data_IF_675244776847
#
_entry.id   IF_675244776847
#
_cell.length_a   1.000
_cell.length_b   1.000
_cell.length_c   1.000
_cell.angle_alpha   90.00
_cell.angle_beta   90.00
_cell.angle_gamma   90.00
#
_symmetry.space_group_name_H-M   'P 1'
#
loop_
_entity.id
_entity.type
_entity.pdbx_description
1 polymer ?
#
# COMPACT_ATOMS: atom_id res chain seq x y z
N UNK A 1 15.44 -11.13 1.45
CA UNK A 1 14.66 -12.38 1.53
C UNK A 1 14.82 -12.68 0.26
N UNK A 2 14.63 -13.81 -0.18
CA UNK A 2 14.32 -14.98 -1.35
C UNK A 2 15.41 -14.26 -2.10
N UNK A 3 15.57 -14.85 -3.53
CA UNK A 3 16.29 -14.83 -4.39
C UNK A 3 16.83 -13.25 -5.10
N UNK A 4 15.60 -12.24 -5.26
CA UNK A 4 16.02 -10.81 -5.99
C UNK A 4 16.00 -10.32 -4.92
N UNK A 5 15.20 -10.36 -3.24
CA UNK A 5 15.95 -9.76 -2.27
C UNK A 5 17.52 -9.93 -1.54
N UNK A 6 18.04 -11.09 -1.95
CA UNK A 6 19.45 -11.72 -2.00
C UNK A 6 20.38 -10.78 -2.75
N UNK A 7 20.02 -11.30 -4.00
CA UNK A 7 20.47 -10.22 -5.08
C UNK A 7 21.35 -8.48 -4.93
N UNK A 8 19.99 -8.50 -4.61
CA UNK A 8 20.53 -6.71 -3.79
C UNK A 8 20.97 -6.46 -2.08
N UNK A 9 20.84 -7.43 -1.25
CA UNK A 9 21.58 -7.29 -0.32
C UNK A 9 23.35 -7.42 -0.43
N UNK A 10 23.38 -9.12 -1.59
CA UNK A 10 24.75 -8.92 -1.85
C UNK A 10 25.27 -7.84 -3.11
N UNK A 11 24.89 -7.14 -3.83
CA UNK A 11 24.98 -6.04 -4.46
C UNK A 11 25.16 -4.95 -2.62
N UNK A 12 24.40 -4.48 -2.31
CA UNK A 12 24.52 -3.63 -1.07
C UNK A 12 26.15 -3.93 -0.22
N UNK A 13 26.35 -5.46 -0.03
CA UNK A 13 27.20 -5.63 0.33
C UNK A 13 28.62 -5.18 -0.27
N UNK A 14 28.60 -5.67 -1.70
CA UNK A 14 29.56 -4.95 -2.07
C UNK A 14 30.03 -3.74 -2.20
N UNK A 15 29.22 -3.06 -2.19
CA UNK A 15 29.03 -1.29 -2.42
C UNK A 15 29.51 -0.66 -0.84
N UNK A 16 29.41 -1.23 0.00
CA UNK A 16 30.45 -1.13 1.82
C UNK A 16 29.08 -0.22 2.16
N UNK A 17 28.08 -0.22 1.97
CA UNK A 17 27.24 0.64 3.06
C UNK A 17 27.58 0.32 4.91
N UNK A 18 28.50 1.56 5.03
CA UNK A 18 28.61 1.32 6.51
C UNK A 18 27.47 1.29 7.88
N UNK A 19 27.92 0.33 8.67
CA UNK A 19 27.54 0.41 10.17
C UNK A 19 26.19 -0.43 10.11
N UNK A 20 25.99 -1.13 9.00
CA UNK A 20 25.13 -1.77 8.72
C UNK A 20 25.71 -3.46 8.96
N UNK A 21 24.63 -4.45 9.50
CA UNK A 21 24.81 -5.91 9.49
C UNK A 21 24.16 -6.61 8.34
N UNK A 22 24.36 -7.25 7.21
CA UNK A 22 23.90 -7.88 6.03
C UNK A 22 23.80 -9.50 6.78
N UNK A 23 22.14 -9.88 6.73
CA UNK A 23 21.81 -11.03 6.35
C UNK A 23 21.24 -11.76 5.27
N UNK A 24 21.22 -12.63 4.66
CA UNK A 24 20.44 -13.66 4.10
C UNK A 24 19.46 -14.07 4.30
N UNK A 25 18.15 -14.38 3.76
CA UNK A 25 17.31 -15.40 4.73
C UNK A 25 16.61 -15.83 3.30
N UNK A 26 16.82 -17.62 2.95
CA UNK A 26 15.94 -18.12 2.08
C UNK A 26 15.69 -19.12 2.02
N UNK A 27 14.92 -19.98 1.20
CA UNK A 27 14.47 -21.40 1.27
C UNK A 27 15.46 -22.10 0.42
N UNK A 28 16.03 -21.98 -0.40
CA UNK A 28 17.06 -21.73 -1.45
C UNK A 28 18.16 -22.17 -1.09
N UNK A 29 19.20 -23.14 -0.54
CA UNK A 29 20.49 -23.46 0.43
C UNK A 29 21.62 -23.36 -1.09
N UNK A 30 21.31 -23.60 -2.48
CA UNK A 30 22.09 -23.32 -3.64
C UNK A 30 22.49 -21.47 -3.83
N UNK A 31 21.21 -20.84 -3.81
CA UNK A 31 21.19 -19.41 -3.42
C UNK A 31 21.57 -18.83 -2.45
N UNK A 32 22.00 -19.09 -1.01
CA UNK A 32 22.53 -18.53 -0.35
C UNK A 32 24.23 -19.09 -0.18
N UNK A 33 24.37 -19.74 -0.95
CA UNK A 33 25.90 -20.66 -0.95
C UNK A 33 26.96 -19.75 -1.71
N UNK A 34 26.07 -18.84 -2.94
CA UNK A 34 26.72 -18.15 -4.35
C UNK A 34 26.97 -16.92 -3.55
N UNK A 35 26.52 -16.35 -2.19
CA UNK A 35 26.64 -14.81 -1.86
C UNK A 35 27.80 -14.98 -0.80
N UNK A 36 28.07 -13.38 -0.98
CA UNK A 36 29.96 -13.19 -0.58
C UNK A 36 28.99 -12.83 0.90
N UNK A 37 27.82 -12.40 1.34
CA UNK A 37 27.41 -12.00 2.73
C UNK A 37 27.20 -13.63 3.43
N UNK A 38 28.05 -13.08 4.95
CA UNK A 38 28.58 -13.77 5.64
C UNK A 38 27.31 -14.41 6.58
N UNK A 39 26.55 -13.23 7.04
CA UNK A 39 25.31 -14.26 7.67
C UNK A 39 24.19 -14.53 6.93
N UNK A 40 24.37 -15.95 6.80
CA UNK A 40 22.87 -16.99 6.19
C UNK A 40 21.77 -17.46 6.63
N UNK A 41 20.21 -17.27 6.60
CA UNK A 41 19.49 -18.67 7.42
C UNK A 41 18.87 -19.00 6.20
N UNK A 42 18.97 -20.37 6.44
CA UNK A 42 17.82 -20.71 5.58
C UNK A 42 16.89 -21.33 6.37
N UNK A 43 15.63 -20.76 5.53
CA UNK A 43 14.16 -21.07 6.07
C UNK A 43 13.61 -22.15 5.68
N UNK A 44 12.97 -23.11 6.74
CA UNK A 44 11.91 -23.80 6.54
C UNK A 44 13.17 -25.33 5.93
N UNK A 45 13.95 -25.57 6.38
CA UNK A 45 14.87 -27.01 6.41
C UNK A 45 14.01 -28.26 6.44
N UNK A 46 12.86 -28.66 7.10
CA UNK A 46 12.08 -29.60 6.80
C UNK A 46 11.34 -29.25 5.48
N UNK A 47 10.56 -28.46 5.80
CA UNK A 47 9.46 -27.70 4.63
C UNK A 47 10.16 -28.13 3.35
N UNK A 48 10.89 -27.25 3.08
CA UNK A 48 11.57 -26.84 1.87
C UNK A 48 13.24 -27.60 1.28
N UNK A 49 13.47 -28.11 2.59
CA UNK A 49 14.73 -28.93 2.26
C UNK A 49 15.56 -28.33 1.51
N UNK A 50 16.11 -27.17 1.64
CA UNK A 50 16.56 -26.50 0.77
C UNK A 50 16.69 -25.98 -0.31
N UNK A 51 15.56 -26.91 -1.14
CA UNK A 51 15.11 -26.50 -2.90
C UNK A 51 14.37 -25.53 -2.88
N UNK A 52 14.18 -24.26 -1.86
CA UNK A 52 13.27 -23.59 -2.34
C UNK A 52 11.92 -23.56 -2.12
N UNK A 53 10.79 -22.42 -2.49
CA UNK A 53 9.28 -22.60 -2.30
C UNK A 53 8.77 -22.68 -3.46
N UNK A 54 9.42 -23.33 -4.52
CA UNK A 54 8.60 -23.69 -5.73
C UNK A 54 7.71 -22.31 -6.35
N UNK A 55 8.10 -21.21 -6.00
CA UNK A 55 7.16 -19.93 -6.59
C UNK A 55 5.66 -19.66 -5.71
N UNK A 56 5.78 -20.54 -4.66
CA UNK A 56 4.72 -20.95 -3.57
C UNK A 56 5.22 -20.00 -2.70
N UNK A 57 4.00 -18.80 -2.46
CA UNK A 57 4.46 -17.92 -1.43
C UNK A 57 4.43 -18.83 -0.31
N UNK A 58 2.35 -19.31 -0.14
CA UNK A 58 2.58 -20.25 0.92
C UNK A 58 3.55 -21.10 1.62
N UNK A 59 4.25 -21.67 0.85
CA UNK A 59 5.18 -22.87 1.25
C UNK A 59 6.34 -21.76 2.05
N UNK A 60 6.69 -20.27 1.14
CA UNK A 60 7.85 -19.90 1.96
C UNK A 60 7.30 -19.11 3.06
N UNK A 61 6.11 -18.72 3.60
CA UNK A 61 5.27 -18.21 4.56
C UNK A 61 5.54 -19.51 5.98
N UNK A 62 4.94 -20.80 5.34
CA UNK A 62 5.38 -21.96 6.33
C UNK A 62 7.07 -22.12 6.31
N UNK A 63 7.93 -22.11 5.59
CA UNK A 63 8.77 -22.08 6.11
C UNK A 63 9.82 -20.96 6.79
N UNK A 64 9.41 -19.83 6.56
CA UNK A 64 9.19 -18.59 7.64
C UNK A 64 9.22 -18.67 9.09
N UNK A 65 7.87 -19.20 9.23
CA UNK A 65 7.03 -19.55 10.27
C UNK A 65 7.97 -21.09 11.04
N UNK A 66 8.16 -22.07 10.73
CA UNK A 66 9.19 -22.91 10.89
C UNK A 66 10.96 -22.34 11.59
N UNK A 67 11.02 -21.64 11.08
CA UNK A 67 12.33 -20.83 11.45
C UNK A 67 12.22 -19.42 12.75
N UNK A 68 11.04 -19.47 12.71
CA UNK A 68 10.68 -17.84 13.79
C UNK A 68 11.99 -17.94 15.26
N UNK A 69 12.61 -19.03 15.71
CA UNK A 69 13.20 -19.02 16.81
C UNK A 69 14.39 -18.52 16.46
N UNK A 70 15.10 -19.05 15.45
CA UNK A 70 16.45 -18.45 14.25
C UNK A 70 16.30 -17.28 14.37
N UNK A 71 14.94 -16.46 13.85
CA UNK A 71 14.92 -15.33 13.18
C UNK A 71 14.74 -14.26 14.36
N UNK A 72 13.93 -15.07 15.23
CA UNK A 72 14.05 -13.86 16.63
C UNK A 72 15.41 -13.80 17.09
N UNK A 73 16.43 -14.93 17.37
CA UNK A 73 17.60 -15.01 17.88
C UNK A 73 18.50 -14.22 17.12
N UNK A 74 18.21 -14.17 15.66
CA UNK A 74 19.03 -13.60 14.66
C UNK A 74 19.05 -11.72 15.55
N UNK A 75 17.69 -11.34 15.61
CA UNK A 75 17.34 -9.79 15.82
C UNK A 75 17.44 -9.98 17.00
N UNK A 76 17.53 -10.30 17.86
CA UNK A 76 17.42 -10.36 19.14
C UNK A 76 18.97 -9.97 20.09
N UNK A 77 19.99 -9.10 19.12
CA UNK A 77 21.39 -8.47 19.54
C UNK A 77 21.81 -6.70 19.54
N UNK A 78 20.24 -6.33 19.75
CA UNK A 78 20.32 -4.62 19.84
C UNK A 78 19.68 -3.58 18.92
N UNK A 79 19.58 -4.96 17.77
CA UNK A 79 18.87 -3.89 16.58
C UNK A 79 17.81 -3.04 16.71
N UNK A 80 17.84 -2.33 16.31
CA UNK A 80 16.92 -1.09 16.74
C UNK A 80 15.85 -0.61 15.47
N UNK A 81 16.79 -0.87 13.89
CA UNK A 81 16.24 -0.80 12.72
C UNK A 81 16.35 -1.99 12.04
N UNK A 82 15.50 -2.66 11.10
CA UNK A 82 15.64 -3.49 10.27
C UNK A 82 15.12 -3.18 8.69
N UNK A 83 16.04 -3.14 7.53
CA UNK A 83 15.55 -3.31 6.10
C UNK A 83 15.26 -4.53 6.04
N UNK A 84 13.91 -4.68 5.40
CA UNK A 84 13.54 -6.02 4.51
C UNK A 84 13.41 -5.65 3.15
N UNK A 85 14.42 -6.60 2.52
CA UNK A 85 14.38 -6.42 0.93
C UNK A 85 13.92 -7.38 0.31
N UNK A 86 12.94 -7.46 -0.14
CA UNK A 86 12.41 -8.76 -0.92
C UNK A 86 12.10 -8.43 -2.55
N UNK A 87 12.31 -9.07 -3.94
CA UNK A 87 11.48 -9.26 -4.87
C UNK A 87 10.25 -10.21 -4.70
N UNK A 88 9.13 -9.24 -5.20
CA UNK A 88 7.52 -9.80 -4.84
C UNK A 88 7.17 -10.35 -6.07
N UNK A 89 6.20 -10.99 -5.94
CA UNK A 89 6.33 -12.21 -6.99
C UNK A 89 6.77 -13.39 -7.40
N UNK A 90 7.39 -14.21 -6.66
CA UNK A 90 8.33 -15.11 -6.31
C UNK A 90 7.70 -15.83 -4.86
N UNK A 91 8.23 -16.92 -4.79
CA UNK A 91 7.61 -18.25 -3.97
C UNK A 91 7.98 -17.59 -2.59
N UNK A 92 9.94 -17.32 -2.15
CA UNK A 92 10.01 -16.58 -0.68
C UNK A 92 10.04 -15.39 -0.58
N UNK A 93 10.24 -14.46 -1.77
CA UNK A 93 10.17 -12.84 -1.02
C UNK A 93 9.18 -12.42 -0.98
N UNK A 94 7.78 -13.03 -1.78
CA UNK A 94 6.40 -13.20 -1.21
C UNK A 94 5.75 -13.71 -0.19
N UNK A 95 6.18 -14.52 0.37
CA UNK A 95 5.71 -15.29 1.19
C UNK A 95 6.25 -15.19 2.65
N UNK A 96 7.72 -15.43 2.47
CA UNK A 96 8.67 -15.03 3.97
C UNK A 96 9.16 -13.96 4.53
N UNK A 97 8.50 -12.64 3.78
CA UNK A 97 9.19 -11.35 4.01
C UNK A 97 8.08 -10.70 4.89
N UNK A 98 6.90 -10.78 4.74
CA UNK A 98 5.73 -10.24 5.66
C UNK A 98 5.94 -10.81 6.98
N UNK A 99 6.19 -12.68 7.20
CA UNK A 99 6.36 -12.98 8.54
C UNK A 99 8.10 -12.53 9.38
N UNK A 100 8.81 -12.38 8.48
CA UNK A 100 9.93 -11.56 9.04
C UNK A 100 9.85 -10.59 9.40
N UNK A 101 8.78 -9.51 8.94
CA UNK A 101 8.74 -8.49 9.03
C UNK A 101 7.47 -8.09 10.04
N UNK A 102 6.82 -9.02 10.34
CA UNK A 102 5.80 -9.15 11.57
C UNK A 102 6.58 -9.18 13.18
N UNK A 103 7.83 -10.22 12.87
CA UNK A 103 8.55 -10.99 13.73
C UNK A 103 9.34 -9.43 14.20
N UNK A 104 10.23 -8.74 13.54
CA UNK A 104 10.90 -7.60 13.64
C UNK A 104 10.16 -6.46 14.62
N UNK A 105 8.43 -6.06 13.89
CA UNK A 105 7.76 -5.44 14.63
C UNK A 105 6.92 -5.72 15.60
N UNK A 106 6.95 -6.90 16.11
CA UNK A 106 6.60 -7.46 17.26
C UNK A 106 7.58 -7.63 18.87
N UNK A 107 8.55 -7.41 17.97
CA UNK A 107 9.94 -7.30 18.93
C UNK A 107 10.45 -6.05 19.33
N UNK A 108 9.81 -4.52 18.67
CA UNK A 108 9.51 -3.54 18.74
C UNK A 108 11.19 -2.72 18.27
N UNK A 109 11.17 -3.03 16.47
CA UNK A 109 12.40 -2.69 16.08
C UNK A 109 11.53 -2.09 15.04
N UNK A 110 12.17 -1.15 14.45
CA UNK A 110 11.87 -0.19 13.34
C UNK A 110 12.00 -0.92 12.18
N UNK A 111 10.68 -1.37 11.86
CA UNK A 111 10.82 -2.24 10.67
C UNK A 111 10.08 -1.52 8.69
N UNK A 112 11.63 -1.69 8.33
CA UNK A 112 11.45 -1.00 6.65
C UNK A 112 11.29 -1.56 5.66
N UNK A 113 10.32 -1.88 5.02
CA UNK A 113 10.13 -2.84 3.86
C UNK A 113 10.72 -2.07 2.54
N UNK A 114 11.83 -2.66 1.44
CA UNK A 114 11.70 -2.06 0.20
C UNK A 114 11.66 -3.63 -0.35
N UNK A 115 10.88 -3.15 -1.29
CA UNK A 115 10.64 -4.37 -1.98
C UNK A 115 9.97 -3.59 -3.37
N UNK A 116 10.33 -4.77 -4.94
CA UNK A 116 10.34 -4.41 -5.58
C UNK A 116 9.06 -4.93 -6.41
N UNK A 117 8.18 -4.72 -7.52
CA UNK A 117 7.36 -5.33 -8.55
C UNK A 117 7.59 -5.85 -9.55
N UNK A 118 7.56 -7.26 -10.03
CA UNK A 118 8.11 -7.05 -11.40
C UNK A 118 8.16 -6.71 -12.56
N UNK A 119 8.62 -6.43 -13.37
CA UNK A 119 8.55 -5.86 -14.43
C UNK A 119 7.28 -6.67 -15.52
N UNK A 120 6.36 -6.32 -16.60
CA UNK A 120 5.34 -6.62 -17.26
C UNK A 120 5.46 -7.89 -18.36
N UNK A 121 6.81 -7.84 -18.45
CA UNK A 121 7.70 -9.24 -19.64
C UNK A 121 7.74 -10.64 -18.50
N UNK A 122 7.70 -10.25 -17.24
CA UNK A 122 7.66 -11.69 -16.27
C UNK A 122 6.31 -12.25 -15.97
N UNK A 123 4.84 -11.68 -16.76
CA UNK A 123 3.73 -11.93 -16.57
C UNK A 123 2.80 -11.71 -15.57
N UNK A 124 1.95 -11.47 -16.14
CA UNK A 124 0.74 -11.36 -15.03
C UNK A 124 0.47 -12.06 -14.07
N UNK A 125 -0.01 -13.23 -14.15
CA UNK A 125 0.15 -13.81 -12.76
C UNK A 125 1.01 -13.46 -11.59
N UNK A 126 2.66 -13.37 -11.86
CA UNK A 126 3.73 -12.54 -10.89
C UNK A 126 3.56 -11.74 -10.54
N UNK A 127 3.00 -10.67 -11.75
CA UNK A 127 2.65 -9.44 -11.06
C UNK A 127 1.70 -9.62 -10.37
N UNK A 128 0.75 -10.30 -10.38
CA UNK A 128 -0.52 -10.10 -9.39
C UNK A 128 -0.23 -11.14 -8.22
N UNK A 129 0.70 -11.54 -8.05
CA UNK A 129 1.10 -12.31 -6.84
C UNK A 129 2.09 -11.61 -6.15
N UNK A 130 3.02 -10.71 -7.19
CA UNK A 130 3.40 -9.40 -6.20
C UNK A 130 2.67 -8.16 -5.65
N UNK A 131 1.52 -7.94 -6.21
CA UNK A 131 0.49 -6.64 -5.55
C UNK A 131 0.03 -7.14 -4.38
N UNK A 132 -0.22 -8.73 -4.21
CA UNK A 132 -1.15 -9.12 -2.85
C UNK A 132 0.03 -9.56 -2.11
N UNK A 133 1.12 -9.58 -2.74
CA UNK A 133 2.46 -9.91 -1.38
C UNK A 133 2.86 -8.26 -0.91
N UNK A 134 2.90 -7.09 -1.95
CA UNK A 134 3.28 -5.75 -1.17
C UNK A 134 2.02 -5.69 -0.01
N UNK A 135 0.59 -5.75 -0.50
CA UNK A 135 -0.19 -5.86 0.40
C UNK A 135 -0.23 -6.47 1.72
N UNK A 136 0.40 -7.44 1.80
CA UNK A 136 0.82 -8.26 2.41
C UNK A 136 2.09 -7.91 3.87
N UNK A 137 2.69 -7.64 3.18
CA UNK A 137 4.06 -6.81 3.56
C UNK A 137 3.56 -5.68 4.43
N UNK A 138 2.87 -5.05 3.72
CA UNK A 138 2.63 -3.53 4.24
C UNK A 138 1.83 -3.39 5.51
N UNK A 139 0.61 -4.28 5.88
CA UNK A 139 0.35 -4.33 6.83
C UNK A 139 1.72 -5.19 8.45
N UNK A 140 2.69 -5.45 7.91
CA UNK A 140 3.64 -5.94 8.73
C UNK A 140 5.07 -5.05 8.94
N UNK A 141 4.76 -4.28 8.32
CA UNK A 141 6.16 -3.24 8.13
C UNK A 141 5.76 -1.77 9.00
N UNK A 142 6.96 -1.07 9.55
CA UNK A 142 6.36 0.40 9.46
C UNK A 142 6.07 1.67 8.61
N UNK A 143 7.06 1.44 7.66
CA UNK A 143 7.21 1.88 6.53
C UNK A 143 7.62 0.89 5.18
N UNK A 144 7.17 1.27 3.94
CA UNK A 144 7.13 0.57 2.89
C UNK A 144 7.64 0.98 1.42
N UNK A 145 8.70 1.07 0.85
CA UNK A 145 9.45 1.96 -0.10
C UNK A 145 9.03 0.60 -1.44
N UNK A 146 8.31 0.93 -2.37
CA UNK A 146 7.58 -0.08 -3.48
C UNK A 146 8.10 0.64 -4.51
N UNK A 147 9.02 -0.08 -4.76
CA UNK A 147 9.76 -0.20 -6.26
C UNK A 147 9.81 -0.50 -7.49
N UNK A 148 8.52 -0.17 -8.72
CA UNK A 148 8.35 -0.53 -9.72
C UNK A 148 9.20 -0.61 -11.20
N UNK A 149 10.04 -1.77 -11.05
CA UNK A 149 11.01 -2.42 -12.19
C UNK A 149 10.65 -1.46 -13.48
N UNK A 150 9.09 -1.85 -13.92
CA UNK A 150 8.62 -1.58 -15.36
C UNK A 150 8.74 -0.05 -14.98
N UNK A 151 9.23 1.31 -14.23
CA UNK A 151 9.18 2.18 -14.64
C UNK A 151 11.14 2.29 -14.60
N UNK A 152 11.92 1.42 -14.29
CA UNK A 152 12.87 1.53 -14.74
C UNK A 152 13.18 1.29 -15.88
N UNK A 153 12.51 0.44 -16.36
CA UNK A 153 12.48 0.54 -17.98
C UNK A 153 11.89 1.40 -18.72
N UNK A 154 11.15 2.18 -18.42
CA UNK A 154 10.73 3.34 -18.97
C UNK A 154 11.77 4.57 -19.50
N UNK A 155 12.37 4.21 -18.05
CA UNK A 155 13.52 5.55 -18.07
C UNK A 155 14.73 4.96 -19.05
N UNK A 156 14.97 3.57 -18.72
CA UNK A 156 16.44 3.05 -19.36
C UNK A 156 16.06 2.18 -20.37
N UNK A 157 15.46 2.64 -21.43
CA UNK A 157 14.38 1.67 -22.25
C UNK A 157 15.73 0.78 -23.38
N UNK A 158 16.86 1.38 -23.09
CA UNK A 158 18.21 0.80 -24.23
C UNK A 158 18.84 -0.09 -23.42
N UNK A 159 18.47 -0.78 -21.95
CA UNK A 159 19.04 -1.59 -21.31
C UNK A 159 18.70 -3.10 -21.51
N UNK A 160 20.05 -4.19 -21.53
CA UNK A 160 19.74 -5.15 -21.39
C UNK A 160 19.23 -5.75 -20.48
N UNK A 161 18.15 -7.34 -20.33
CA UNK A 161 17.87 -7.24 -19.65
C UNK A 161 18.22 -7.60 -18.25
N UNK A 162 19.78 -8.75 -18.47
CA UNK A 162 20.56 -8.22 -17.49
C UNK A 162 20.70 -6.96 -16.75
N UNK A 163 20.93 -6.02 -17.80
CA UNK A 163 21.53 -4.42 -17.27
C UNK A 163 20.40 -4.36 -15.96
N UNK A 164 18.61 -4.32 -16.91
CA UNK A 164 17.71 -3.88 -16.16
C UNK A 164 17.46 -4.59 -14.55
N UNK A 165 18.04 -5.73 -14.67
CA UNK A 165 17.88 -6.10 -13.22
C UNK A 165 18.61 -5.73 -12.09
N UNK A 166 20.15 -5.46 -12.99
CA UNK A 166 20.85 -5.04 -11.90
C UNK A 166 21.21 -3.70 -11.87
N UNK A 167 19.65 -2.97 -12.56
CA UNK A 167 19.19 -1.40 -12.25
C UNK A 167 17.90 -1.48 -11.34
N UNK A 168 17.47 -2.90 -11.53
CA UNK A 168 16.68 -2.66 -9.96
C UNK A 168 17.61 -2.99 -8.79
N UNK A 169 18.50 -3.85 -8.36
CA UNK A 169 19.12 -3.99 -7.53
C UNK A 169 20.06 -2.71 -6.90
N UNK A 170 20.66 -2.02 -8.18
CA UNK A 170 21.12 -0.64 -7.68
C UNK A 170 19.88 0.11 -6.97
N UNK A 171 18.70 -0.01 -7.67
CA UNK A 171 17.61 1.43 -6.95
C UNK A 171 17.48 0.84 -5.26
N UNK A 172 17.28 -0.61 -4.87
CA UNK A 172 17.43 -0.94 -3.92
C UNK A 172 18.17 -0.75 -3.10
N UNK A 173 19.41 -0.72 -3.42
CA UNK A 173 20.85 -0.56 -2.50
C UNK A 173 20.85 1.16 -2.43
N UNK A 174 20.29 1.73 -3.32
CA UNK A 174 20.31 3.39 -3.05
C UNK A 174 19.10 3.71 -2.08
N UNK A 175 18.32 2.97 -2.60
CA UNK A 175 17.38 3.31 -1.29
C UNK A 175 17.63 2.87 -0.07
N UNK A 176 18.35 1.65 0.35
CA UNK A 176 18.69 1.48 1.41
C UNK A 176 19.83 2.29 2.42
N UNK A 177 20.74 2.77 1.12
CA UNK A 177 22.11 3.50 1.62
C UNK A 177 21.53 4.70 2.24
N UNK A 178 20.70 5.44 1.48
CA UNK A 178 20.47 6.56 1.78
C UNK A 178 19.77 6.96 3.02
N UNK A 179 18.73 6.56 3.66
CA UNK A 179 18.58 6.37 4.60
C UNK A 179 19.51 5.72 5.89
N UNK A 180 20.20 4.74 5.54
CA UNK A 180 21.34 4.35 6.45
C UNK A 180 22.54 5.88 6.44
N UNK A 181 22.81 6.08 5.63
CA UNK A 181 23.19 7.62 5.42
C UNK A 181 22.90 8.85 6.21
N UNK A 182 21.60 8.96 6.19
CA UNK A 182 21.01 9.97 6.67
C UNK A 182 21.42 9.68 8.64
N UNK A 183 21.86 8.37 9.29
CA UNK A 183 21.85 8.59 10.69
C UNK A 183 23.31 8.32 10.82
N UNK A 184 23.59 7.59 9.42
CA UNK A 184 25.26 7.26 10.40
C UNK A 184 26.66 8.50 10.06
N UNK A 185 26.19 9.30 8.78
CA UNK A 185 27.10 10.56 8.33
C UNK A 185 26.75 11.32 9.10
N UNK A 186 28.31 12.24 9.88
CA UNK A 186 28.01 13.00 10.45
C UNK A 186 27.55 14.69 9.98
N UNK A 187 26.60 15.47 10.32
CA UNK A 187 26.21 16.39 9.95
C UNK A 187 26.20 17.49 10.64
N UNK A 188 26.12 18.85 10.25
CA UNK A 188 26.40 20.37 10.81
C UNK A 188 25.10 20.24 11.41
N UNK A 189 23.88 20.18 10.88
CA UNK A 189 22.48 19.91 11.23
C UNK A 189 22.52 18.49 11.37
N UNK A 190 22.76 17.86 12.26
CA UNK A 190 23.28 16.19 12.83
C UNK A 190 21.42 15.75 12.70
N UNK A 191 21.09 14.76 11.76
CA UNK A 191 20.06 13.73 11.43
C UNK A 191 20.10 12.75 12.26
N UNK A 192 19.48 12.29 13.68
CA UNK A 192 19.66 10.60 14.13
C UNK A 192 18.94 9.42 13.74
N UNK A 193 18.97 8.49 14.75
CA UNK A 193 18.25 7.18 14.63
C UNK A 193 16.63 8.13 14.92
N UNK A 194 16.39 8.53 15.83
CA UNK A 194 14.51 9.15 16.49
C UNK A 194 14.32 10.12 15.28
N UNK A 195 14.68 11.12 15.04
CA UNK A 195 14.46 11.93 13.81
C UNK A 195 13.73 10.55 12.32
N UNK A 196 14.85 9.76 12.05
CA UNK A 196 14.26 8.47 10.96
C UNK A 196 13.08 7.82 11.76
N UNK A 197 13.24 7.27 13.17
CA UNK A 197 11.87 6.63 13.93
C UNK A 197 10.43 7.61 13.51
N UNK A 198 11.01 8.78 14.31
CA UNK A 198 9.81 9.65 14.20
C UNK A 198 8.97 10.20 12.64
N UNK A 199 10.10 10.05 11.96
CA UNK A 199 9.34 10.32 10.11
C UNK A 199 8.62 8.46 9.74
N UNK A 200 9.46 7.40 10.07
CA UNK A 200 8.67 5.98 9.39
C UNK A 200 8.15 5.32 10.35
N UNK A 201 8.39 5.39 11.53
CA UNK A 201 7.34 4.85 12.36
C UNK A 201 5.81 4.69 12.16
N UNK A 202 5.00 4.17 11.76
CA UNK A 202 3.34 3.94 11.17
C UNK A 202 3.80 5.35 10.30
N UNK A 203 4.64 4.90 9.55
CA UNK A 203 4.76 6.06 7.79
C UNK A 203 3.96 5.62 7.14
N UNK A 204 3.59 4.15 6.87
CA UNK A 204 2.50 3.51 5.80
C UNK A 204 3.51 3.63 4.43
N UNK A 205 2.64 3.43 3.47
CA UNK A 205 3.98 4.22 2.27
C UNK A 205 4.99 5.25 2.05
N UNK A 206 5.88 4.61 1.91
CA UNK A 206 7.47 5.88 2.31
C UNK A 206 7.30 6.01 0.62
N UNK A 207 8.06 7.17 0.01
CA UNK A 207 8.41 7.63 -1.33
C UNK A 207 10.27 7.96 -0.68
N UNK A 208 11.33 7.42 -1.80
CA UNK A 208 11.99 8.45 -1.48
C UNK A 208 13.16 8.78 -2.87
N UNK A 209 13.79 9.52 -2.99
CA UNK A 209 14.67 10.29 -4.26
C UNK A 209 15.80 10.61 -3.43
N UNK A 210 16.48 10.92 -4.48
CA UNK A 210 17.77 11.69 -4.56
C UNK A 210 18.47 12.36 -5.84
N UNK A 211 18.59 13.55 -5.68
CA UNK A 211 18.84 14.65 -6.30
C UNK A 211 20.35 15.11 -6.43
N UNK A 212 20.96 15.68 -7.55
CA UNK A 212 21.82 15.78 -7.96
C UNK A 212 22.35 17.57 -8.64
N UNK A 213 23.02 18.32 -8.17
CA UNK A 213 23.30 19.49 -8.73
C UNK A 213 24.54 19.85 -8.20
N UNK A 214 24.72 20.82 -9.47
CA UNK A 214 26.37 21.27 -9.72
C UNK A 214 26.47 22.30 -9.84
N UNK A 215 27.46 23.22 -9.72
CA UNK A 215 27.69 25.05 -10.28
C UNK A 215 26.78 25.73 -9.82
N UNK A 216 26.73 26.86 -10.37
CA UNK A 216 25.78 27.84 -9.92
C UNK A 216 23.96 27.39 -9.65
N UNK A 217 23.13 27.69 -8.68
CA UNK A 217 22.26 26.96 -8.03
C UNK A 217 21.88 25.46 -7.74
N UNK A 218 23.23 24.52 -7.33
CA UNK A 218 23.14 23.57 -7.62
C UNK A 218 22.33 22.97 -6.44
N UNK A 219 21.98 23.67 -5.19
CA UNK A 219 21.24 23.11 -4.38
C UNK A 219 19.76 23.11 -5.35
N UNK A 220 19.12 24.14 -5.97
CA UNK A 220 18.06 24.31 -6.28
C UNK A 220 17.65 23.21 -7.24
N UNK A 221 19.27 22.55 -7.88
CA UNK A 221 19.01 21.79 -9.30
C UNK A 221 18.93 20.18 -8.66
N UNK A 222 19.53 20.72 -6.99
CA UNK A 222 19.52 18.77 -6.56
C UNK A 222 17.55 18.60 -6.07
N UNK A 223 17.12 19.80 -5.55
CA UNK A 223 15.80 19.86 -5.33
C UNK A 223 14.93 19.15 -6.45
N UNK A 224 15.36 20.15 -7.35
CA UNK A 224 14.49 19.95 -9.09
C UNK A 224 15.02 18.35 -8.89
N UNK A 225 15.77 17.87 -9.26
CA UNK A 225 16.78 16.55 -9.50
C UNK A 225 15.66 15.16 -8.78
N UNK A 226 15.62 15.53 -7.34
CA UNK A 226 15.12 14.67 -6.66
C UNK A 226 13.23 14.88 -6.81
N UNK A 227 12.78 15.79 -7.02
CA UNK A 227 11.27 15.84 -7.47
C UNK A 227 10.73 15.76 -8.57
N UNK A 228 11.93 15.91 -9.62
CA UNK A 228 11.31 14.79 -11.35
C UNK A 228 12.21 13.47 -10.96
N UNK A 229 12.58 12.84 -10.01
CA UNK A 229 12.68 11.51 -9.83
C UNK A 229 11.79 10.75 -10.18
N UNK A 230 11.44 9.92 -11.13
CA UNK A 230 10.87 8.75 -11.88
C UNK A 230 9.93 7.93 -10.96
N UNK A 231 11.38 7.45 -9.73
CA UNK A 231 10.56 6.74 -8.24
C UNK A 231 9.16 7.92 -7.95
N UNK A 232 9.38 9.33 -7.85
CA UNK A 232 8.66 9.98 -7.24
C UNK A 232 7.65 10.54 -8.40
N UNK A 233 7.73 10.09 -9.39
CA UNK A 233 6.52 11.09 -10.69
C UNK A 233 5.34 10.41 -10.79
N UNK A 234 4.28 9.45 -9.90
CA UNK A 234 3.05 9.44 -9.50
C UNK A 234 2.64 10.15 -8.09
N UNK A 235 3.54 10.49 -7.52
CA UNK A 235 2.97 10.52 -5.87
C UNK A 235 3.49 12.06 -5.82
N UNK A 236 2.21 12.95 -5.74
CA UNK A 236 2.71 14.63 -5.11
C UNK A 236 3.58 14.96 -3.62
N UNK A 237 5.06 14.50 -3.35
CA UNK A 237 5.42 15.14 -2.62
C UNK A 237 4.87 15.50 -1.42
N UNK A 238 4.25 16.58 -1.83
CA UNK A 238 2.82 17.75 -1.09
C UNK A 238 2.20 16.95 -0.03
N UNK A 239 1.48 15.88 -0.85
CA UNK A 239 0.40 14.71 0.14
C UNK A 239 1.47 14.08 1.09
N UNK A 240 2.19 14.43 1.35
CA UNK A 240 3.14 13.38 2.54
C UNK A 240 2.40 14.27 3.89
N UNK A 241 2.78 13.60 5.04
CA UNK A 241 2.20 14.04 6.24
C UNK A 241 3.38 13.72 7.00
N UNK A 242 4.34 13.15 6.79
CA UNK A 242 5.99 13.87 7.26
C UNK A 242 7.09 13.58 6.14
N UNK A 243 7.91 14.19 6.58
CA UNK A 243 9.11 14.71 5.43
C UNK A 243 10.19 14.82 6.00
N UNK A 244 11.27 14.02 5.74
CA UNK A 244 12.86 14.01 5.90
C UNK A 244 13.55 14.23 4.89
N UNK A 245 14.14 15.15 4.95
CA UNK A 245 15.34 15.62 4.03
C UNK A 245 16.72 16.35 4.59
N UNK A 246 17.88 15.51 3.47
CA UNK A 246 19.37 15.60 4.15
C UNK A 246 19.83 16.60 2.81
N UNK A 247 20.99 17.43 2.75
CA UNK A 247 21.32 17.80 2.10
C UNK A 247 23.15 17.38 2.28
N UNK A 248 23.78 16.83 1.12
CA UNK A 248 25.29 16.70 1.22
C UNK A 248 26.04 17.53 0.38
N UNK A 249 26.80 17.67 1.34
CA UNK A 249 28.14 18.53 0.60
C UNK A 249 29.62 18.34 0.81
N UNK A 250 30.39 18.69 0.19
CA UNK A 250 32.05 18.70 0.49
C UNK A 250 32.20 19.20 1.14
N UNK A 251 33.46 19.02 2.07
CA UNK A 251 34.53 20.31 2.93
C UNK A 251 34.62 21.09 1.52
N UNK A 252 35.30 20.83 0.41
CA UNK A 252 35.76 21.55 -0.63
C UNK A 252 35.03 22.42 -1.30
N UNK A 253 33.56 22.22 -1.28
CA UNK A 253 32.17 22.98 -1.67
C UNK A 253 31.29 23.00 -0.84
N UNK A 254 31.38 23.68 0.28
CA UNK A 254 30.66 24.13 1.36
C UNK A 254 29.72 25.04 1.21
N UNK A 255 28.38 24.42 1.93
CA UNK A 255 27.32 25.06 1.18
C UNK A 255 27.45 26.51 1.84
N UNK A 256 26.79 27.46 0.86
CA UNK A 256 26.89 28.88 1.24
C UNK A 256 25.48 29.29 1.70
N UNK A 257 25.14 30.44 2.75
CA UNK A 257 24.75 31.16 3.20
C UNK A 257 23.18 31.71 2.33
N UNK A 258 23.64 31.93 1.03
CA UNK A 258 22.60 32.08 -0.37
C UNK A 258 22.07 30.97 -0.39
N UNK A 259 22.69 29.93 -0.88
CA UNK A 259 22.12 28.51 -1.17
C UNK A 259 20.80 28.33 -0.07
N UNK A 260 20.85 28.68 0.96
CA UNK A 260 20.40 28.22 2.32
C UNK A 260 18.82 28.52 1.92
N UNK A 261 18.80 29.91 0.88
CA UNK A 261 17.10 30.37 0.50
C UNK A 261 16.61 29.15 -0.39
N UNK A 262 17.35 28.04 -0.76
CA UNK A 262 17.00 27.84 -1.56
C UNK A 262 16.43 26.23 -1.05
N UNK A 263 16.80 25.97 0.02
CA UNK A 263 15.70 24.92 0.71
C UNK A 263 15.15 26.08 1.94
N UNK A 264 15.13 27.20 2.02
CA UNK A 264 13.87 27.53 3.05
C UNK A 264 12.44 27.60 1.74
N UNK A 265 12.94 27.64 0.54
CA UNK A 265 11.93 27.81 -0.98
C UNK A 265 11.37 26.48 -0.95
N UNK A 266 12.40 25.77 -0.89
CA UNK A 266 11.84 24.27 -0.69
C UNK A 266 11.00 24.48 0.37
N UNK A 267 11.26 24.09 1.96
CA UNK A 267 10.41 24.03 2.98
C UNK A 267 8.96 25.05 2.64
N UNK A 268 9.07 26.16 2.23
CA UNK A 268 7.51 26.87 2.49
C UNK A 268 6.69 26.17 0.98
N UNK A 269 7.02 25.48 0.20
CA UNK A 269 6.15 25.17 -0.21
C UNK A 269 5.26 23.80 0.17
N UNK A 270 5.67 23.33 1.43
CA UNK A 270 4.42 22.54 2.12
C UNK A 270 3.48 22.83 3.14
N UNK A 271 2.61 22.41 2.85
CA UNK A 271 1.67 22.85 3.95
C UNK A 271 2.01 22.62 5.74
N UNK A 272 1.40 23.11 5.98
CA UNK A 272 1.76 24.13 7.48
C UNK A 272 1.47 22.46 8.68
N UNK A 273 0.69 21.62 7.71
CA UNK A 273 0.17 20.34 8.78
C UNK A 273 1.00 19.26 8.20
N UNK A 274 2.19 19.19 7.71
CA UNK A 274 3.14 18.31 7.70
C UNK A 274 4.36 18.67 8.16
N UNK A 275 4.47 17.60 8.82
CA UNK A 275 5.54 17.47 9.65
C UNK A 275 6.98 17.31 8.91
N UNK A 276 7.88 18.33 8.67
CA UNK A 276 9.34 18.44 8.12
C UNK A 276 10.49 18.35 9.06
N UNK A 277 11.19 17.33 9.14
CA UNK A 277 12.32 17.17 9.70
C UNK A 277 13.93 17.64 8.39
N UNK A 278 14.61 18.10 8.76
CA UNK A 278 16.12 18.22 7.59
C UNK A 278 17.23 18.51 8.41
N UNK A 279 18.38 18.23 7.69
CA UNK A 279 19.72 18.09 8.03
C UNK A 279 20.41 18.45 7.22
N UNK A 280 21.53 18.65 7.43
CA UNK A 280 22.86 18.23 6.50
C UNK A 280 23.91 17.47 6.41
N UNK A 281 24.71 16.79 5.71
CA UNK A 281 25.67 16.10 6.22
C UNK A 281 27.24 16.37 5.32
N UNK A 282 28.24 16.07 5.52
CA UNK A 282 29.38 16.45 4.88
C UNK A 282 29.62 14.56 4.01
N UNK A 283 29.71 14.70 3.01
CA UNK A 283 30.23 13.73 2.13
C UNK A 283 31.48 14.11 1.25
N UNK A 284 32.19 14.16 1.25
CA UNK A 284 33.58 14.34 0.64
C UNK A 284 33.74 13.69 -0.96
N UNK A 285 32.85 11.92 -1.02
CA UNK A 285 32.80 11.52 -2.17
C UNK A 285 32.10 12.60 -3.39
N UNK A 286 31.25 13.73 -3.25
CA UNK A 286 30.95 14.21 -3.98
C UNK A 286 31.66 15.68 -4.27
N UNK A 287 32.59 15.99 -4.19
CA UNK A 287 33.61 16.97 -4.97
C UNK A 287 32.97 18.68 -4.77
N UNK A 288 32.36 18.95 -5.84
CA UNK A 288 31.65 20.70 -6.33
C UNK A 288 29.96 20.05 -6.26
N UNK A 289 29.59 19.00 -5.96
CA UNK A 289 28.31 18.77 -6.18
C UNK A 289 27.41 18.47 -4.70
N UNK A 290 26.29 18.89 -5.26
CA UNK A 290 25.50 18.83 -3.50
C UNK A 290 24.45 17.74 -4.44
N UNK A 291 24.14 16.80 -2.98
CA UNK A 291 23.22 15.77 -3.27
C UNK A 291 21.80 15.91 -1.96
N UNK A 292 20.85 16.16 -2.98
CA UNK A 292 19.64 16.23 -1.66
C UNK A 292 18.76 14.81 -1.86
N UNK A 293 18.52 14.20 -0.30
CA UNK A 293 17.56 13.15 -0.18
C UNK A 293 16.51 13.44 0.38
N UNK A 294 15.51 12.89 -0.46
CA UNK A 294 13.98 13.23 0.49
C UNK A 294 13.26 11.86 0.71
N UNK A 295 12.71 12.07 1.95
CA UNK A 295 12.06 10.64 1.90
C UNK A 295 10.78 11.16 2.61
N UNK A 296 9.72 10.47 2.18
CA UNK A 296 8.26 11.41 2.33
C UNK A 296 7.71 10.06 2.83
N UNK A 297 6.72 10.72 4.04
CA UNK A 297 6.11 9.36 4.67
C UNK A 297 4.34 9.54 4.76
N UNK A 298 3.49 8.58 4.94
CA UNK A 298 1.89 9.45 5.28
C UNK A 298 1.27 8.76 3.89
N UNK A 299 1.49 8.21 2.78
CA UNK A 299 1.14 7.91 2.00
C UNK A 299 0.45 6.63 1.93
N UNK A 300 -1.08 6.05 1.46
CA UNK A 300 -1.80 5.00 1.50
C UNK A 300 -1.11 4.59 0.24
N UNK A 301 -1.62 2.61 0.41
CA UNK A 301 -1.64 1.92 -1.12
C UNK A 301 -1.94 2.58 -1.84
N UNK A 302 -3.70 3.01 -2.19
CA UNK A 302 -3.93 3.20 -3.33
C UNK A 302 -3.33 4.51 -4.22
N UNK A 303 -2.11 5.28 -3.38
CA UNK A 303 -1.10 6.16 -4.23
C UNK A 303 -0.53 5.16 -4.51
N UNK A 304 -0.26 4.04 -4.43
CA UNK A 304 0.09 3.00 -5.94
C UNK A 304 -0.24 2.54 -6.99
N UNK A 305 -0.15 3.24 -8.15
CA UNK A 305 -1.20 3.20 -8.96
C UNK A 305 -1.81 1.71 -9.64
N UNK A 306 -0.16 0.92 -9.79
CA UNK A 306 -0.86 -0.29 -9.80
C UNK A 306 -1.69 -1.29 -8.95
N UNK A 307 -1.64 -0.44 -7.59
CA UNK A 307 -2.65 -1.45 -6.84
C UNK A 307 -3.77 -0.89 -6.17
N UNK A 308 -4.04 0.55 -6.94
CA UNK A 308 -5.06 1.34 -7.04
C UNK A 308 -6.12 0.89 -8.06
N UNK A 309 -5.27 0.32 -9.23
CA UNK A 309 -6.18 -0.03 -10.31
C UNK A 309 -6.31 -1.31 -10.33
N UNK A 310 -5.69 -2.21 -9.33
CA UNK A 310 -5.99 -3.65 -9.02
C UNK A 310 -7.41 -3.63 -8.27
N UNK A 311 -7.73 -2.83 -6.65
CA UNK A 311 -8.79 -2.64 -6.29
C UNK A 311 -9.58 -2.26 -6.84
N UNK A 312 -8.99 -1.25 -7.98
CA UNK A 312 -10.35 -0.51 -8.61
C UNK A 312 -11.27 -1.59 -9.91
N UNK A 313 -10.24 -2.57 -10.39
CA UNK A 313 -10.94 -3.67 -10.98
C UNK A 313 -12.01 -4.87 -10.27
N UNK A 314 -11.38 -4.75 -9.09
CA UNK A 314 -11.39 -6.42 -8.32
C UNK A 314 -12.94 -5.52 -7.90
N UNK A 315 -13.55 -4.54 -7.37
CA UNK A 315 -14.39 -4.16 -7.10
C UNK A 315 -15.50 -3.64 -8.28
N UNK A 316 -15.29 -3.44 -9.61
CA UNK A 316 -15.57 -3.17 -10.78
C UNK A 316 -16.45 -5.01 -11.08
N UNK A 317 -15.64 -6.00 -10.93
CA UNK A 317 -15.88 -7.23 -11.26
C UNK A 317 -16.97 -7.79 -9.63
N UNK A 318 -16.25 -7.23 -8.62
CA UNK A 318 -17.50 -7.76 -7.52
C UNK A 318 -18.70 -7.57 -7.82
N UNK A 319 -18.88 -5.61 -8.83
CA UNK A 319 -20.23 -5.44 -9.02
C UNK A 319 -20.76 -6.02 -9.91
N UNK A 320 -20.19 -6.48 -10.90
CA UNK A 320 -20.56 -7.42 -11.65
C UNK A 320 -20.91 -8.54 -11.41
N UNK A 321 -20.34 -9.24 -10.73
CA UNK A 321 -20.92 -10.66 -10.11
C UNK A 321 -22.03 -10.67 -9.41
N UNK A 322 -22.46 -9.40 -8.45
CA UNK A 322 -23.40 -9.15 -8.05
C UNK A 322 -24.89 -8.95 -8.62
N UNK A 323 -24.70 -7.97 -9.87
CA UNK A 323 -25.75 -7.76 -10.98
C UNK A 323 -26.10 -9.03 -11.27
N UNK A 324 -25.40 -9.65 -11.40
CA UNK A 324 -25.08 -10.93 -12.42
C UNK A 324 -26.39 -12.21 -11.25
N UNK A 325 -25.75 -12.22 -9.92
CA UNK A 325 -26.46 -13.23 -9.26
C UNK A 325 -28.25 -12.33 -9.14
N UNK A 326 -27.96 -11.29 -9.01
CA UNK A 326 -29.81 -10.58 -9.09
C UNK A 326 -30.13 -11.44 -10.25
N UNK A 327 -29.64 -10.68 -11.73
CA UNK A 327 -30.45 -11.38 -12.92
C UNK A 327 -30.94 -13.00 -12.79
N UNK A 328 -30.00 -13.29 -12.16
CA UNK A 328 -30.20 -15.44 -11.99
C UNK A 328 -31.41 -15.45 -11.26
N UNK A 329 -31.48 -14.87 -9.96
CA UNK A 329 -32.51 -14.76 -9.53
C UNK A 329 -33.74 -14.09 -9.77
N UNK A 330 -33.91 -12.97 -10.22
CA UNK A 330 -34.57 -12.20 -10.89
C UNK A 330 -35.46 -13.86 -12.12
N UNK A 331 -34.85 -14.02 -12.74
CA UNK A 331 -34.85 -15.34 -14.22
C UNK A 331 -35.52 -16.25 -13.18
N UNK A 332 -34.99 -17.18 -12.05
CA UNK A 332 -35.64 -17.75 -11.47
C UNK A 332 -37.16 -17.20 -11.20
N UNK A 333 -36.95 -16.93 -10.16
CA UNK A 333 -38.55 -16.02 -9.62
C UNK A 333 -39.41 -16.06 -10.94
N UNK A 334 -38.88 -15.49 -12.02
CA UNK A 334 -39.83 -15.35 -12.99
C UNK A 334 -40.87 -16.98 -13.71
N UNK A 335 -39.14 -18.01 -14.05
CA UNK A 335 -39.53 -18.96 -14.14
C UNK A 335 -40.81 -20.01 -13.01
N UNK A 336 -40.38 -19.80 -11.84
CA UNK A 336 -41.28 -20.20 -11.01
C UNK A 336 -42.72 -19.29 -11.12
N UNK A 337 -42.87 -18.30 -11.42
CA UNK A 337 -43.96 -17.48 -11.64
C UNK A 337 -44.89 -18.62 -12.51
N UNK A 338 -44.12 -18.52 -13.60
CA UNK A 338 -44.67 -18.89 -15.17
C UNK A 338 -45.28 -20.08 -14.71
N UNK A 339 -44.50 -20.71 -13.88
CA UNK A 339 -44.84 -22.41 -13.91
C UNK A 339 -45.84 -22.49 -12.69
N UNK A 340 -46.10 -21.66 -11.99
CA UNK A 340 -47.39 -21.77 -11.28
C UNK A 340 -48.44 -21.13 -11.93
N UNK A 341 -48.75 -19.98 -12.64
CA UNK A 341 -49.61 -19.29 -14.08
C UNK A 341 -49.90 -20.73 -14.88
N UNK A 342 -49.32 -21.49 -15.05
CA UNK A 342 -49.25 -22.50 -16.30
C UNK A 342 -50.06 -23.92 -15.15
N UNK A 343 -50.31 -24.18 -14.19
CA UNK A 343 -50.87 -25.06 -13.34
C UNK A 343 -51.99 -24.68 -12.61
N UNK A 344 -52.23 -23.43 -11.85
CA UNK A 344 -53.02 -23.28 -11.18
C UNK A 344 -54.19 -21.77 -12.35
N UNK A 345 -53.72 -21.30 -12.92
CA UNK A 345 -54.45 -20.26 -13.84
C UNK A 345 -54.27 -18.90 -12.93
N UNK A 346 -55.61 -17.92 -13.54
CA UNK A 346 -55.91 -17.13 -13.63
C UNK A 346 -56.06 -17.11 -11.88
N UNK A 347 -56.14 -17.98 -10.93
CA UNK A 347 -56.68 -17.92 -9.52
C UNK A 347 -55.00 -17.80 -8.90
N UNK A 348 -54.30 -18.06 -9.63
CA UNK A 348 -52.75 -17.96 -8.69
C UNK A 348 -52.07 -16.33 -8.82
N UNK A 349 -52.61 -15.44 -9.90
CA UNK A 349 -52.29 -14.46 -9.54
C UNK A 349 -52.73 -13.30 -8.25
N UNK A 350 -54.09 -14.20 -7.71
CA UNK A 350 -54.17 -13.32 -6.18
C UNK A 350 -53.71 -14.24 -5.03
N UNK A 351 -52.80 -15.34 -5.22
CA UNK A 351 -51.83 -16.09 -3.96
C UNK A 351 -51.10 -15.15 -3.99
N UNK A 352 -50.18 -14.83 -5.23
CA UNK A 352 -49.38 -13.85 -5.11
C UNK A 352 -48.56 -12.87 -4.78
N UNK A 353 -49.85 -12.24 -4.19
CA UNK A 353 -49.88 -10.71 -3.45
C UNK A 353 -49.41 -10.59 -1.65
N UNK A 354 -49.43 -12.19 -1.29
CA UNK A 354 -48.53 -12.39 0.18
C UNK A 354 -47.13 -12.86 0.02
N UNK A 355 -46.64 -12.81 -0.90
CA UNK A 355 -44.91 -12.92 -0.53
C UNK A 355 -44.04 -12.23 -1.54
N UNK A 356 -45.02 -10.48 -1.15
CA UNK A 356 -44.32 -9.17 -1.57
C UNK A 356 -43.05 -9.53 -0.13
N UNK A 357 -41.79 -9.79 -0.44
CA UNK A 357 -41.10 -9.47 0.58
C UNK A 357 -40.83 -8.20 0.92
N UNK A 358 -40.73 -7.76 1.49
CA UNK A 358 -40.42 -6.30 1.79
C UNK A 358 -38.93 -6.32 1.19
N UNK A 359 -39.30 -5.14 -0.03
CA UNK A 359 -37.49 -4.68 -0.33
C UNK A 359 -37.14 -3.91 0.99
N UNK A 360 -36.02 -4.59 0.73
CA UNK A 360 -34.62 -4.20 2.33
C UNK A 360 -34.38 -2.59 1.72
N UNK A 361 -34.45 -1.76 2.14
CA UNK A 361 -33.64 -0.16 1.84
C UNK A 361 -32.12 -0.60 2.14
N UNK A 362 -31.65 -0.97 1.73
CA UNK A 362 -29.73 -0.85 2.02
C UNK A 362 -29.86 0.88 1.85
N UNK A 363 -28.94 1.37 3.38
CA UNK A 363 -28.83 2.40 3.59
C UNK A 363 -27.08 2.63 2.99
N UNK A 364 -26.67 3.52 2.71
CA UNK A 364 -24.94 3.78 3.03
C UNK A 364 -24.77 4.26 4.28
N UNK A 365 -23.29 4.59 4.48
CA UNK A 365 -23.36 5.07 6.04
C UNK A 365 -23.47 6.82 6.16
N UNK A 366 -23.45 7.02 5.46
CA UNK A 366 -23.34 8.96 5.02
C UNK A 366 -25.18 8.86 5.47
N UNK A 367 -26.32 8.17 4.95
CA UNK A 367 -27.57 7.88 4.79
C UNK A 367 -28.01 7.77 6.52
N UNK A 368 -27.30 6.98 6.97
CA UNK A 368 -27.49 6.36 8.35
C UNK A 368 -27.39 7.46 8.96
N UNK A 369 -26.60 8.60 9.17
CA UNK A 369 -26.56 9.51 9.51
C UNK A 369 -27.37 10.65 9.52
N UNK A 370 -28.21 11.07 8.83
CA UNK A 370 -29.44 11.62 8.11
C UNK A 370 -31.07 11.54 8.77
N UNK A 371 -31.06 11.91 9.87
CA UNK A 371 -32.37 11.69 10.68
C UNK A 371 -33.46 12.06 9.66
N UNK A 372 -33.88 12.69 8.93
CA UNK A 372 -34.49 12.95 7.83
C UNK A 372 -35.23 12.05 7.15
N UNK A 373 -33.82 11.25 6.59
CA UNK A 373 -34.26 9.98 5.85
C UNK A 373 -34.65 9.09 6.64
N UNK A 374 -34.38 8.91 7.71
CA UNK A 374 -34.43 7.51 8.34
C UNK A 374 -35.87 7.79 9.22
N UNK A 375 -36.24 8.95 9.33
CA UNK A 375 -37.39 9.51 9.79
C UNK A 375 -38.65 9.04 8.70
N UNK A 376 -38.14 9.55 7.18
CA UNK A 376 -39.40 9.20 6.44
C UNK A 376 -39.43 7.72 6.02
N UNK A 377 -38.31 7.13 6.18
CA UNK A 377 -38.20 5.15 5.85
C UNK A 377 -38.87 5.07 7.22
N UNK A 378 -39.05 5.38 8.48
CA UNK A 378 -39.75 4.81 9.61
C UNK A 378 -41.36 4.82 9.38
N UNK A 379 -41.67 6.21 9.08
CA UNK A 379 -42.99 6.60 8.77
C UNK A 379 -43.60 5.56 7.92
N UNK A 380 -42.99 4.89 6.94
CA UNK A 380 -43.50 4.39 5.44
C UNK A 380 -43.62 2.88 5.86
N UNK A 381 -44.05 1.75 6.52
CA UNK A 381 -44.21 0.68 6.63
C UNK A 381 -43.61 -0.41 5.39
N UNK A 382 -42.61 -1.07 5.72
CA UNK A 382 -41.82 -2.29 4.58
C UNK A 382 -42.67 -3.11 3.63
N UNK A 383 -44.15 -2.86 4.05
CA UNK A 383 -45.04 -3.48 3.19
C UNK A 383 -45.55 -2.31 2.07
N UNK A 384 -45.74 -0.86 1.98
CA UNK A 384 -46.37 0.08 1.10
C UNK A 384 -45.14 0.24 0.84
N UNK A 385 -44.17 0.51 1.34
CA UNK A 385 -42.78 1.25 0.58
C UNK A 385 -42.85 1.10 -1.37
N UNK A 386 -42.80 2.45 -1.60
CA UNK A 386 -43.33 2.58 -3.13
C UNK A 386 -41.55 3.04 -3.45
N UNK A 387 -41.00 2.32 -4.42
CA UNK A 387 -39.40 2.44 -4.66
C UNK A 387 -39.36 4.43 -5.14
N UNK A 388 -40.67 5.03 -5.60
CA UNK A 388 -40.39 6.52 -5.82
C UNK A 388 -40.31 6.97 -4.69
N UNK A 389 -40.71 6.23 -3.57
CA UNK A 389 -40.64 7.51 -1.91
C UNK A 389 -39.03 7.33 -1.45
N UNK A 390 -38.13 6.60 -1.83
CA UNK A 390 -36.71 6.08 -1.29
C UNK A 390 -35.98 6.83 -2.44
N UNK A 391 -36.53 6.77 -3.63
CA UNK A 391 -35.76 7.75 -4.72
C UNK A 391 -36.03 9.38 -4.24
N UNK A 392 -37.10 9.63 -3.81
CA UNK A 392 -37.74 10.93 -4.06
C UNK A 392 -36.83 11.72 -2.53
N UNK A 393 -36.74 10.69 -1.34
CA UNK A 393 -36.18 10.74 -0.02
C UNK A 393 -34.23 11.24 -0.83
N UNK A 394 -33.55 10.34 -1.40
CA UNK A 394 -32.45 10.49 -2.01
C UNK A 394 -32.31 11.72 -2.65
N UNK A 395 -33.35 12.26 -3.47
CA UNK A 395 -32.90 13.57 -4.39
C UNK A 395 -33.70 14.58 -3.53
N UNK A 396 -33.81 14.66 -1.94
CA UNK A 396 -34.43 16.00 -1.26
C UNK A 396 -33.16 15.92 -0.92
N UNK A 397 -32.68 14.88 -0.33
CA UNK A 397 -30.92 14.66 0.21
C UNK A 397 -30.30 15.17 -0.60
N UNK A 398 -29.74 15.57 -1.72
CA UNK A 398 -29.00 16.20 -2.95
C UNK A 398 -29.36 17.29 -3.66
N UNK A 399 -30.46 18.31 -2.74
CA UNK A 399 -31.12 19.91 -2.88
C UNK A 399 -31.26 19.68 -4.21
N UNK A 400 -32.44 19.04 -4.88
CA UNK A 400 -33.31 19.59 -6.38
C UNK A 400 -34.46 19.45 -5.96
N UNK A 401 -34.92 20.58 -5.89
CA UNK A 401 -36.50 20.93 -5.19
C UNK A 401 -37.48 20.49 -6.62
N UNK A 402 -38.36 19.07 -6.42
CA UNK A 402 -39.56 18.94 -7.63
C UNK A 402 -40.33 19.19 -6.52
N UNK A 403 -41.39 20.11 -7.51
CA UNK A 403 -43.04 20.86 -6.95
C UNK A 403 -43.53 19.23 -6.99
N UNK A 404 -44.21 19.06 -6.17
CA UNK A 404 -45.29 18.01 -6.15
C UNK A 404 -46.98 18.51 -5.94
N UNK A 405 -48.10 18.45 -6.40
CA UNK A 405 -49.26 18.45 -5.90
C UNK A 405 -49.94 17.29 -4.99
N UNK A 406 -50.42 17.91 -4.15
CA UNK A 406 -51.11 17.18 -2.94
C UNK A 406 -52.20 15.93 -3.25
N UNK A 407 -52.46 14.86 -3.03
CA UNK A 407 -53.53 13.69 -2.68
C UNK A 407 -54.01 13.81 -1.47
N UNK A 408 -55.54 13.78 -1.96
CA UNK A 408 -56.81 13.77 -0.92
C UNK A 408 -56.90 12.90 0.02
N UNK A 409 -56.84 13.56 1.44
CA UNK A 409 -57.83 12.68 2.40
C UNK A 409 -58.26 11.03 2.49
N UNK A 410 -57.95 10.58 2.95
CA UNK A 410 -58.34 8.63 3.53
C UNK A 410 -58.74 9.01 5.36
N UNK A 411 -59.78 8.17 5.41
CA UNK A 411 -60.28 7.95 6.80
C UNK A 411 -59.52 6.98 7.50
N UNK A 412 -58.96 7.12 8.80
CA UNK A 412 -58.86 6.32 9.85
C UNK A 412 -59.38 5.23 9.81
N UNK A 413 -58.19 4.41 10.16
CA UNK A 413 -58.84 2.59 10.36
C UNK A 413 -58.04 2.78 12.09
N UNK A 414 -58.75 2.09 13.06
CA UNK A 414 -58.77 2.03 14.32
C UNK A 414 -57.42 0.75 14.77
N UNK A 415 -56.58 1.17 15.85
CA UNK A 415 -55.70 -0.02 16.04
C UNK A 415 -55.96 -0.72 17.08
N UNK A 416 -56.03 -1.99 16.79
CA UNK A 416 -55.79 -3.34 18.15
C UNK A 416 -54.51 -3.82 18.40
N UNK A 417 -54.21 -3.80 19.79
CA UNK A 417 -53.01 -3.81 20.31
C UNK A 417 -52.98 -5.36 19.75
N UNK A 418 -51.96 -6.36 19.54
CA UNK A 418 -51.66 -7.52 19.95
C UNK A 418 -50.02 -7.81 21.16
N UNK A 419 -50.19 -7.76 22.23
CA UNK A 419 -49.37 -8.20 23.20
C UNK A 419 -48.76 -9.54 22.63
N UNK A 420 -47.33 -9.85 22.65
CA UNK A 420 -46.60 -10.72 22.70
C UNK A 420 -46.64 -11.51 24.07
N UNK A 421 -46.47 -13.13 24.33
CA UNK A 421 -46.42 -13.35 25.39
C UNK A 421 -44.74 -13.61 25.93
N UNK A 422 -44.22 -13.27 26.98
CA UNK A 422 -42.89 -13.63 27.53
C UNK A 422 -42.88 -15.39 27.69
N UNK A 423 -41.73 -15.81 27.07
CA UNK A 423 -41.01 -17.01 27.99
C UNK A 423 -40.09 -17.31 27.49
#
# INVERSE_FOLDING_TARGET
VGGGGGNAVTHMYKEGIHDVTFVLCNTDNQALNRSDVPIKLLLGREITQGLGAGNKPERAMMAAEESLDDLRGMLNDGTKMVFITAGMGGGTGTGAAPVIARIAKDMGILTVGIVTIPFLFEGERKIIQALNGVEEIAKNVDALLVINNERLREIYSDLSVMNAFGKADDTLTIAAKSIAEIITLPGIINLDFADVNTTMKDGGVALMSNGFGEGEGRVRQAVEDALNSPLLSNNDVKNAKKILFNVYFSEEAELRMEEMNDVHNFMSEFNRDIEVIWGTAVDNTLGNKVKMTILATGFTMDDIPLIADKRRNEAAQMTEEELRLEEERIEKERKERDLIGKYYGASAQKAGRFTSRAKAVVLTQEELDDDALIALIEDNPTYNRDPKIVARARSKVAGEDIQVSAPTTAKPVSYTHLTLPTK
#
